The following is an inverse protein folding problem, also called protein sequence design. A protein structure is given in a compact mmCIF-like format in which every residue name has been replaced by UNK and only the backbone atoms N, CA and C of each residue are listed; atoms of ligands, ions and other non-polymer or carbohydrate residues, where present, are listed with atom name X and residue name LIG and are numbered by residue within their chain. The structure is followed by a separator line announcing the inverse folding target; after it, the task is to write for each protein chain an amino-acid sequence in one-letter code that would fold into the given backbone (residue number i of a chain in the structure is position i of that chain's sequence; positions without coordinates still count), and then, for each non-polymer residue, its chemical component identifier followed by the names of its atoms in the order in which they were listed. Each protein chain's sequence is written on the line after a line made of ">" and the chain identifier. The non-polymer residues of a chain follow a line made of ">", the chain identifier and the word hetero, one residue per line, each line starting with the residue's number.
data_IF_329359681517
#
_entry.id   IF_329359681517
#
_cell.length_a   1.000
_cell.length_b   1.000
_cell.length_c   1.000
_cell.angle_alpha   90.00
_cell.angle_beta   90.00
_cell.angle_gamma   90.00
#
_symmetry.space_group_name_H-M   'P 1'
#
loop_
_entity.id
_entity.type
_entity.pdbx_description
1 polymer ?
#
# COMPACT_ATOMS: atom_id res chain seq x y z
N UNK A 1 -7.95 -41.18 1.54
CA UNK A 1 -8.79 -40.92 2.92
C UNK A 1 -9.82 -39.53 3.06
N UNK A 2 -10.87 -39.45 2.89
CA UNK A 2 -11.92 -38.28 2.87
C UNK A 2 -11.95 -38.61 4.12
N UNK A 3 -12.04 -37.29 5.13
CA UNK A 3 -12.60 -36.98 6.37
C UNK A 3 -13.65 -35.87 5.76
N UNK A 4 -14.71 -35.94 5.68
CA UNK A 4 -15.72 -35.09 5.89
C UNK A 4 -16.25 -34.68 7.06
N UNK A 5 -15.77 -33.04 7.44
CA UNK A 5 -16.73 -32.57 8.73
C UNK A 5 -17.77 -32.02 8.85
N UNK A 6 -18.68 -32.38 9.42
CA UNK A 6 -20.43 -32.07 9.45
C UNK A 6 -20.34 -30.93 10.48
N UNK A 7 -20.35 -29.77 9.95
CA UNK A 7 -21.08 -28.73 10.91
C UNK A 7 -22.70 -28.65 11.21
N UNK A 8 -22.74 -28.94 12.36
CA UNK A 8 -24.25 -28.79 12.56
C UNK A 8 -24.56 -27.42 13.18
N UNK A 9 -25.80 -27.37 12.24
CA UNK A 9 -26.88 -25.99 12.33
C UNK A 9 -27.57 -26.23 13.34
N UNK A 10 -27.09 -25.48 14.87
CA UNK A 10 -27.86 -24.93 16.05
C UNK A 10 -29.18 -24.07 15.50
N UNK A 11 -30.27 -24.76 15.30
CA UNK A 11 -31.54 -23.70 15.07
C UNK A 11 -32.17 -23.05 16.45
N UNK A 12 -31.46 -21.67 17.31
CA UNK A 12 -32.53 -21.23 18.48
C UNK A 12 -33.46 -20.43 17.83
N UNK A 13 -34.99 -21.45 18.24
CA UNK A 13 -36.11 -20.58 18.21
C UNK A 13 -36.19 -19.74 19.66
N UNK A 14 -36.26 -18.38 19.38
CA UNK A 14 -36.93 -17.52 20.21
C UNK A 14 -38.53 -17.77 19.96
N UNK A 15 -39.25 -17.65 20.74
CA UNK A 15 -40.50 -18.14 20.98
C UNK A 15 -40.85 -16.44 21.45
N UNK A 16 -42.14 -16.33 20.79
CA UNK A 16 -42.99 -14.71 21.17
C UNK A 16 -43.20 -14.27 21.90
N UNK A 17 -43.30 -13.53 22.31
CA UNK A 17 -43.56 -12.71 24.19
C UNK A 17 -44.85 -11.98 22.70
N UNK A 18 -46.01 -12.06 22.61
CA UNK A 18 -47.20 -11.22 22.11
C UNK A 18 -47.44 -10.31 23.53
N UNK A 19 -47.26 -9.31 23.75
CA UNK A 19 -47.74 -8.26 24.43
C UNK A 19 -49.07 -7.94 23.81
N UNK A 20 -50.72 -7.94 24.16
CA UNK A 20 -51.59 -7.07 24.14
C UNK A 20 -51.43 -5.88 24.66
N UNK A 21 -51.13 -4.96 23.90
CA UNK A 21 -51.23 -3.53 24.31
C UNK A 21 -53.05 -3.28 23.87
N UNK A 22 -53.93 -2.81 25.26
CA UNK A 22 -55.07 -2.26 25.15
C UNK A 22 -54.70 -0.88 24.18
N UNK A 23 -56.21 -1.19 23.57
CA UNK A 23 -56.74 0.08 22.48
C UNK A 23 -57.07 1.36 23.81
N UNK A 24 -56.44 2.23 23.93
CA UNK A 24 -56.83 4.01 24.02
C UNK A 24 -56.80 4.76 22.35
N UNK A 25 -58.12 4.49 22.15
CA UNK A 25 -58.56 5.80 21.13
C UNK A 25 -58.39 6.99 21.71
N UNK A 26 -58.15 8.03 21.14
CA UNK A 26 -58.52 9.61 20.75
C UNK A 26 -56.69 10.20 21.45
N UNK A 27 -56.10 10.48 20.26
CA UNK A 27 -55.86 11.91 19.75
C UNK A 27 -54.58 11.73 18.75
N UNK A 28 -55.23 12.48 17.89
CA UNK A 28 -53.94 12.80 16.23
C UNK A 28 -52.46 12.65 16.45
N UNK A 29 -52.17 11.12 16.46
CA UNK A 29 -50.95 10.75 16.15
C UNK A 29 -51.04 10.25 15.05
N UNK A 30 -50.10 11.52 14.26
CA UNK A 30 -49.22 11.53 12.93
C UNK A 30 -48.62 10.16 12.56
N UNK A 31 -49.00 9.30 11.31
CA UNK A 31 -49.04 7.52 11.14
C UNK A 31 -47.46 7.97 11.42
N UNK A 32 -47.25 6.80 12.27
CA UNK A 32 -45.64 6.41 12.55
C UNK A 32 -44.36 6.95 11.21
N UNK A 33 -44.01 8.28 12.02
CA UNK A 33 -42.74 8.83 11.64
C UNK A 33 -41.77 7.64 11.03
N UNK A 34 -41.79 7.09 10.06
CA UNK A 34 -40.93 5.78 9.56
C UNK A 34 -39.99 5.68 9.66
N UNK A 35 -38.93 4.82 10.34
CA UNK A 35 -37.98 5.14 11.32
C UNK A 35 -37.05 5.34 10.55
N UNK A 36 -36.18 6.93 10.05
CA UNK A 36 -35.52 6.75 9.22
C UNK A 36 -33.99 6.39 10.04
N UNK A 37 -33.73 5.21 10.56
CA UNK A 37 -32.52 4.53 10.77
C UNK A 37 -32.67 3.08 10.65
N UNK A 38 -31.56 2.55 10.07
CA UNK A 38 -31.22 1.17 10.48
C UNK A 38 -29.96 0.23 10.96
N UNK A 39 -29.47 -0.31 11.13
CA UNK A 39 -27.87 -0.71 11.53
C UNK A 39 -27.38 -1.28 10.34
N UNK A 40 -25.84 -1.17 10.62
CA UNK A 40 -25.06 -1.49 9.53
C UNK A 40 -23.48 -2.46 10.68
N UNK A 41 -23.24 -3.17 10.06
CA UNK A 41 -22.42 -4.05 10.43
C UNK A 41 -21.24 -4.54 9.60
N UNK A 42 -19.61 -4.14 9.58
CA UNK A 42 -18.48 -3.99 8.58
C UNK A 42 -18.10 -5.65 8.40
N UNK A 43 -17.78 -5.83 7.30
CA UNK A 43 -16.55 -7.12 7.65
C UNK A 43 -15.35 -6.60 6.73
N UNK A 44 -14.48 -6.45 6.97
CA UNK A 44 -12.77 -6.29 6.34
C UNK A 44 -12.09 -7.39 6.10
N UNK A 45 -11.93 -7.25 4.63
CA UNK A 45 -11.21 -8.24 4.03
C UNK A 45 -9.79 -7.23 3.57
N UNK A 46 -8.42 -7.24 3.88
CA UNK A 46 -7.54 -5.83 3.99
C UNK A 46 -6.78 -7.36 2.79
N UNK A 47 -6.24 -6.76 0.85
CA UNK A 47 -5.77 -7.31 0.80
C UNK A 47 -4.34 -7.22 0.16
N UNK A 48 -3.58 -7.70 0.76
CA UNK A 48 -1.97 -7.46 0.64
C UNK A 48 -0.88 -7.48 -0.30
N UNK A 49 -1.61 -8.54 -1.59
CA UNK A 49 -1.17 -9.07 -2.80
C UNK A 49 -0.29 -7.94 -3.95
N UNK A 50 0.70 -7.86 -3.73
CA UNK A 50 1.71 -7.03 -4.46
C UNK A 50 2.39 -7.81 -5.78
N UNK A 51 2.12 -7.37 -7.12
CA UNK A 51 2.45 -7.98 -8.07
C UNK A 51 4.13 -7.56 -8.34
N UNK A 52 4.78 -8.36 -8.25
CA UNK A 52 6.48 -8.51 -9.39
C UNK A 52 5.77 -8.45 -10.02
N UNK A 53 6.20 -7.77 -11.18
CA UNK A 53 6.35 -8.17 -12.65
C UNK A 53 7.97 -8.64 -13.19
N UNK A 54 8.40 -9.60 -12.32
CA UNK A 54 9.69 -10.15 -12.45
C UNK A 54 9.43 -11.55 -12.92
N UNK A 55 10.00 -12.56 -13.86
CA UNK A 55 10.09 -13.76 -14.31
C UNK A 55 10.36 -14.94 -13.36
N UNK A 56 10.60 -14.10 -11.55
CA UNK A 56 11.32 -15.16 -10.90
C UNK A 56 9.98 -15.13 -9.48
N UNK A 57 8.78 -15.66 -9.49
CA UNK A 57 7.77 -15.69 -8.13
C UNK A 57 8.12 -15.43 -6.96
N UNK A 58 8.53 -14.14 -6.63
CA UNK A 58 8.23 -14.06 -5.66
C UNK A 58 7.33 -12.34 -4.97
N UNK A 59 6.39 -13.31 -4.87
CA UNK A 59 5.51 -12.03 -3.99
C UNK A 59 5.74 -11.63 -3.03
N UNK A 60 6.45 -10.11 -3.14
CA UNK A 60 6.30 -9.04 -1.39
C UNK A 60 4.99 -8.93 -1.18
N UNK A 61 4.49 -9.71 -0.24
CA UNK A 61 3.47 -9.95 0.83
C UNK A 61 3.53 -8.96 1.75
N UNK A 62 2.47 -7.75 1.49
CA UNK A 62 2.49 -6.90 2.64
C UNK A 62 1.38 -7.11 3.73
N UNK A 63 1.90 -7.98 4.60
CA UNK A 63 0.93 -7.99 5.81
C UNK A 63 0.65 -7.20 6.84
N UNK A 64 -0.57 -7.10 7.22
CA UNK A 64 -1.31 -5.98 8.57
C UNK A 64 -1.36 -6.97 9.00
N UNK A 65 -1.00 -6.31 10.53
CA UNK A 65 -1.63 -7.19 12.12
C UNK A 65 -3.12 -7.02 12.19
N UNK A 66 -3.13 -7.78 13.00
CA UNK A 66 -4.94 -7.24 13.39
C UNK A 66 -4.94 -6.25 14.10
N UNK A 67 -4.03 -5.78 15.07
CA UNK A 67 -4.02 -3.88 15.14
C UNK A 67 -4.07 -3.09 14.10
N UNK A 68 -3.29 -3.16 13.30
CA UNK A 68 -3.52 -2.17 12.01
C UNK A 68 -4.35 -2.33 11.37
N UNK A 69 -4.84 -3.85 11.14
CA UNK A 69 -6.71 -3.83 10.35
C UNK A 69 -7.87 -2.75 11.15
N UNK A 70 -7.86 -3.03 12.44
CA UNK A 70 -8.55 -2.25 14.02
C UNK A 70 -8.59 -0.81 13.04
N UNK A 71 -7.06 -0.26 12.39
CA UNK A 71 -7.29 1.35 12.45
C UNK A 71 -8.07 1.62 10.94
N UNK A 72 -8.41 0.61 10.31
CA UNK A 72 -8.91 1.50 8.87
C UNK A 72 -10.42 2.27 9.47
N UNK A 73 -10.01 3.10 9.09
CA UNK A 73 -11.24 4.59 8.81
C UNK A 73 -12.73 3.76 8.26
N UNK A 74 -13.28 3.90 8.67
CA UNK A 74 -14.57 3.72 7.66
C UNK A 74 -15.25 5.09 7.60
N UNK A 75 -16.19 5.19 6.46
CA UNK A 75 -16.72 6.61 5.89
C UNK A 75 -18.01 5.68 4.81
N UNK A 76 -18.91 6.77 4.84
CA UNK A 76 -20.15 6.20 4.44
C UNK A 76 -20.79 7.73 3.51
N UNK A 77 -20.32 7.31 1.92
CA UNK A 77 -21.15 8.53 0.87
C UNK A 77 -22.36 7.84 0.58
N UNK A 78 -23.74 8.38 0.87
CA UNK A 78 -24.94 7.94 0.62
C UNK A 78 -25.47 8.62 -0.97
N UNK A 79 -26.03 7.91 -1.44
CA UNK A 79 -26.27 8.08 -3.22
C UNK A 79 -27.04 9.15 -3.53
N UNK A 80 -26.31 9.71 -4.32
CA UNK A 80 -26.75 11.15 -4.66
C UNK A 80 -26.24 11.80 -4.03
N UNK A 81 -25.54 12.08 -2.60
CA UNK A 81 -24.59 12.81 -2.03
C UNK A 81 -23.39 12.58 -2.17
N UNK A 82 -23.06 13.91 -1.91
CA UNK A 82 -21.11 14.32 -2.45
C UNK A 82 -20.27 14.21 -1.19
N UNK A 83 -20.81 14.21 0.09
CA UNK A 83 -20.44 14.19 1.69
C UNK A 83 -20.34 12.96 2.47
N UNK A 84 -19.35 12.68 1.93
CA UNK A 84 -18.94 11.51 3.09
C UNK A 84 -18.95 11.84 4.80
N UNK A 85 -19.90 10.63 5.30
CA UNK A 85 -19.99 10.40 6.70
C UNK A 85 -19.16 9.69 6.90
N UNK A 86 -18.56 10.16 8.41
CA UNK A 86 -17.57 8.90 9.60
C UNK A 86 -18.67 7.81 9.91
N UNK A 87 -18.07 6.75 9.70
CA UNK A 87 -18.34 5.26 10.26
C UNK A 87 -17.49 5.38 11.54
N UNK A 88 -16.23 6.07 11.80
CA UNK A 88 -16.03 5.38 12.33
C UNK A 88 -14.55 4.21 12.29
N UNK A 89 -13.90 3.41 12.90
CA UNK A 89 -13.10 2.62 12.67
C UNK A 89 -12.82 1.25 12.31
N UNK A 90 -12.25 0.23 11.91
CA UNK A 90 -12.97 -0.79 11.65
C UNK A 90 -13.11 -1.85 13.15
N UNK A 91 -12.29 -1.46 14.34
CA UNK A 91 -12.51 -1.89 15.32
C UNK A 91 -13.92 -1.40 16.17
N UNK A 92 -14.40 -0.18 15.79
CA UNK A 92 -16.01 -0.36 15.80
C UNK A 92 -16.78 -1.32 15.82
N UNK A 93 -16.77 -1.97 14.94
CA UNK A 93 -17.20 -3.75 14.47
C UNK A 93 -16.89 -4.62 14.41
N UNK A 94 -16.10 -4.70 15.36
CA UNK A 94 -15.19 -6.11 16.50
C UNK A 94 -16.45 -7.07 16.54
N UNK A 95 -16.24 -8.00 16.96
CA UNK A 95 -17.31 -8.84 17.52
C UNK A 95 -18.65 -8.83 16.65
N UNK A 96 -19.06 -8.69 15.33
CA UNK A 96 -20.15 -8.10 15.01
C UNK A 96 -20.95 -7.26 15.84
N UNK A 97 -20.30 -5.78 16.24
CA UNK A 97 -20.87 -4.76 16.79
C UNK A 97 -21.27 -4.13 15.09
N UNK A 98 -22.15 -3.30 15.39
CA UNK A 98 -23.27 -2.70 14.64
C UNK A 98 -23.45 -1.38 14.59
N UNK A 99 -23.51 -0.08 13.53
CA UNK A 99 -23.50 1.11 13.94
C UNK A 99 -24.95 1.45 13.49
N UNK A 100 -25.41 2.07 13.74
CA UNK A 100 -27.15 2.97 13.78
C UNK A 100 -26.59 4.59 12.72
N UNK A 101 -27.29 3.80 11.37
CA UNK A 101 -27.51 4.60 10.32
C UNK A 101 -28.29 5.38 9.72
N UNK A 102 -28.67 6.30 9.21
CA UNK A 102 -29.85 6.53 8.22
C UNK A 102 -30.44 6.05 7.44
N UNK A 103 -31.25 5.90 6.94
CA UNK A 103 -32.19 4.57 5.89
C UNK A 103 -31.13 5.28 4.51
N UNK A 104 -31.20 4.50 3.49
CA UNK A 104 -30.52 4.60 2.22
C UNK A 104 -29.37 3.72 1.59
N UNK A 105 -29.37 3.92 0.34
CA UNK A 105 -28.03 3.30 -0.06
C UNK A 105 -26.68 3.82 0.08
N UNK A 106 -25.44 3.50 -0.26
CA UNK A 106 -24.01 3.70 0.82
C UNK A 106 -23.34 2.69 -0.36
N UNK A 107 -22.23 4.39 -0.63
CA UNK A 107 -21.04 3.75 -0.69
C UNK A 107 -20.01 3.42 0.24
N UNK A 108 -19.32 2.37 1.40
CA UNK A 108 -18.78 2.02 1.83
C UNK A 108 -17.41 2.23 1.64
N UNK A 109 -16.41 3.10 1.96
CA UNK A 109 -15.17 2.94 2.15
C UNK A 109 -14.53 2.45 3.43
N UNK A 110 -13.25 1.74 3.21
CA UNK A 110 -12.81 1.37 4.17
C UNK A 110 -10.89 1.93 3.59
N UNK A 111 -10.24 2.90 4.53
CA UNK A 111 -9.30 3.15 4.13
C UNK A 111 -8.25 3.07 5.33
N UNK A 112 -7.24 2.80 4.77
CA UNK A 112 -5.78 3.20 6.16
C UNK A 112 -4.52 3.07 5.45
N UNK A 113 -3.76 3.96 6.48
CA UNK A 113 -2.43 4.81 5.89
C UNK A 113 -2.60 5.85 5.38
N UNK A 114 -1.58 6.91 5.37
CA UNK A 114 -1.66 7.88 4.73
C UNK A 114 0.04 8.57 4.59
N UNK A 115 0.11 8.97 3.29
CA UNK A 115 1.72 9.28 2.63
C UNK A 115 1.63 10.87 2.83
N UNK A 116 2.53 11.78 3.50
CA UNK A 116 2.73 12.84 3.36
C UNK A 116 3.56 13.60 1.80
N UNK A 117 4.47 12.66 1.55
CA UNK A 117 4.74 12.97 0.26
C UNK A 117 4.40 11.70 -1.02
N UNK A 118 5.67 11.76 -1.81
CA UNK A 118 5.74 11.06 -2.57
C UNK A 118 6.54 9.70 -2.11
N UNK A 119 7.07 9.42 -1.54
CA UNK A 119 7.97 8.57 -0.84
C UNK A 119 7.35 8.50 0.70
N UNK A 120 8.16 6.89 1.29
CA UNK A 120 7.83 7.22 2.42
C UNK A 120 8.62 5.73 3.37
N UNK A 121 8.91 5.33 4.16
CA UNK A 121 9.56 4.25 5.00
C UNK A 121 8.63 3.60 5.74
N UNK A 122 7.69 2.30 5.60
CA UNK A 122 6.95 1.30 6.12
C UNK A 122 5.86 2.02 6.35
N UNK A 123 4.94 2.50 5.51
CA UNK A 123 3.86 3.19 5.47
C UNK A 123 2.59 2.96 4.25
N UNK A 124 2.26 1.57 4.25
CA UNK A 124 1.40 0.98 3.10
C UNK A 124 -0.02 1.93 3.12
N UNK A 125 -0.18 2.09 2.18
CA UNK A 125 -1.70 2.52 2.28
C UNK A 125 -2.84 1.72 1.49
N UNK A 126 -4.01 1.29 1.86
CA UNK A 126 -4.88 0.37 1.63
C UNK A 126 -6.40 1.57 1.72
N UNK A 127 -7.03 1.60 0.37
CA UNK A 127 -8.49 1.44 0.37
C UNK A 127 -9.60 0.69 -0.64
N UNK A 128 -10.81 0.38 -0.44
CA UNK A 128 -11.64 -0.56 -0.64
C UNK A 128 -12.84 0.48 -0.08
N UNK A 129 -14.20 -0.08 -1.26
CA UNK A 129 -14.81 0.66 -1.48
C UNK A 129 -16.13 -0.56 -1.57
N UNK A 130 -16.88 -0.85 -0.83
CA UNK A 130 -18.06 -1.82 -1.28
C UNK A 130 -19.47 -0.63 -1.83
N UNK A 131 -20.30 -0.81 -3.02
CA UNK A 131 -21.14 0.19 -3.72
C UNK A 131 -22.65 -0.52 -2.94
N UNK A 132 -23.55 -0.03 -3.14
CA UNK A 132 -24.99 -0.37 -3.19
C UNK A 132 -25.80 -0.98 -2.30
N UNK A 133 -24.68 -0.67 -0.83
CA UNK A 133 -24.79 -1.32 0.36
C UNK A 133 -26.14 -0.52 1.10
N UNK A 134 -27.21 -1.16 0.94
CA UNK A 134 -28.43 -0.71 1.02
C UNK A 134 -29.13 -0.95 3.25
N UNK A 135 -29.47 0.23 3.21
CA UNK A 135 -29.52 0.64 4.74
C UNK A 135 -30.85 0.23 5.04
N UNK A 136 -32.09 -0.58 5.67
CA UNK A 136 -33.56 -0.08 5.71
C UNK A 136 -34.09 0.23 7.01
N UNK A 137 -34.90 0.62 7.22
CA UNK A 137 -35.47 1.33 8.46
C UNK A 137 -35.67 0.09 9.38
N UNK A 138 -34.90 0.08 10.37
CA UNK A 138 -35.33 -0.86 11.93
C UNK A 138 -34.71 -2.49 11.79
N UNK A 139 -33.82 -2.62 10.11
CA UNK A 139 -32.51 -3.41 10.07
C UNK A 139 -31.73 -3.16 10.13
N UNK A 140 -31.22 -4.67 10.11
CA UNK A 140 -29.70 -4.65 10.47
C UNK A 140 -29.37 -4.68 9.21
N UNK A 141 -28.29 -4.40 8.61
CA UNK A 141 -27.13 -4.73 7.37
C UNK A 141 -25.76 -5.32 7.70
N UNK A 142 -26.06 -6.91 7.81
CA UNK A 142 -24.78 -7.34 8.56
C UNK A 142 -23.67 -7.76 7.16
N UNK A 143 -22.56 -7.86 7.23
CA UNK A 143 -21.40 -8.46 6.47
C UNK A 143 -21.65 -7.53 5.36
N UNK A 144 -21.44 -6.41 5.65
CA UNK A 144 -21.39 -5.39 4.59
C UNK A 144 -19.34 -5.51 4.48
N UNK A 145 -19.08 -6.25 3.43
CA UNK A 145 -17.88 -6.76 3.03
C UNK A 145 -16.87 -5.70 2.51
N UNK A 146 -16.25 -5.39 3.08
CA UNK A 146 -15.23 -4.48 2.39
C UNK A 146 -14.23 -5.06 1.96
N UNK A 147 -13.26 -4.98 0.54
CA UNK A 147 -12.22 -5.39 0.08
C UNK A 147 -11.06 -4.24 -0.02
N UNK A 148 -9.92 -3.98 0.80
CA UNK A 148 -8.95 -2.72 0.68
C UNK A 148 -7.91 -3.47 0.21
N UNK A 149 -7.47 -3.08 -0.93
CA UNK A 149 -6.08 -3.04 -1.56
C UNK A 149 -5.41 -2.00 -1.65
N UNK A 150 -4.20 -2.56 -1.41
CA UNK A 150 -2.78 -1.77 -1.58
C UNK A 150 -3.01 -0.34 -2.90
N UNK A 151 -3.04 0.71 -2.31
CA UNK A 151 -3.14 2.11 -3.16
C UNK A 151 -1.62 2.45 -3.68
N UNK A 152 -0.81 2.34 -2.86
CA UNK A 152 0.52 2.59 -3.20
C UNK A 152 1.60 1.66 -3.54
N UNK A 153 2.96 1.72 -4.49
CA UNK A 153 3.78 0.69 -4.32
C UNK A 153 5.06 0.28 -3.48
N UNK A 154 6.05 -0.45 -3.83
CA UNK A 154 7.48 -0.90 -3.28
C UNK A 154 8.48 -0.51 -4.31
N UNK A 155 9.55 0.14 -3.68
CA UNK A 155 10.55 0.32 -3.98
C UNK A 155 11.75 -0.75 -3.61
N UNK A 156 12.34 -1.89 -4.28
CA UNK A 156 13.49 -2.60 -4.13
C UNK A 156 14.79 -2.69 -4.55
N UNK A 157 16.27 -2.99 -3.98
CA UNK A 157 16.63 -3.35 -4.14
C UNK A 157 17.07 -5.28 -4.59
N UNK A 158 17.51 -5.71 -5.68
CA UNK A 158 17.94 -7.21 -5.86
C UNK A 158 18.86 -7.45 -5.12
N UNK A 159 19.23 -8.16 -3.89
CA UNK A 159 20.07 -8.26 -3.31
C UNK A 159 20.87 -8.91 -3.76
N UNK A 160 20.48 -9.95 -4.77
CA UNK A 160 21.63 -10.65 -5.52
C UNK A 160 22.37 -9.85 -6.55
N UNK A 161 22.49 -9.06 -6.81
CA UNK A 161 22.84 -8.28 -8.00
C UNK A 161 23.32 -7.22 -7.04
N UNK A 162 22.82 -6.38 -6.38
CA UNK A 162 23.44 -5.66 -5.39
C UNK A 162 24.94 -6.44 -4.86
N UNK A 163 24.89 -8.01 -4.22
CA UNK A 163 25.37 -8.54 -3.67
C UNK A 163 27.13 -8.50 -4.64
N UNK A 164 26.23 -8.86 -5.99
CA UNK A 164 27.54 -8.85 -7.06
C UNK A 164 28.01 -7.75 -7.42
N UNK A 165 27.26 -6.68 -7.56
CA UNK A 165 28.10 -5.39 -7.75
C UNK A 165 29.06 -5.10 -6.78
N UNK A 166 28.77 -5.21 -5.25
CA UNK A 166 29.73 -4.72 -4.24
C UNK A 166 31.14 -5.87 -4.24
N UNK A 167 31.54 -6.92 -5.10
CA UNK A 167 32.45 -7.29 -5.80
C UNK A 167 33.64 -6.94 -6.51
N UNK A 168 33.22 -5.68 -7.47
CA UNK A 168 33.75 -4.83 -8.19
C UNK A 168 33.55 -3.57 -8.11
N UNK A 169 32.42 -3.36 -6.90
CA UNK A 169 32.49 -1.66 -6.44
C UNK A 169 32.44 -1.50 -4.53
N UNK A 170 32.88 -0.64 -4.54
CA UNK A 170 32.68 -0.07 -3.17
C UNK A 170 31.52 0.78 -3.01
N UNK A 171 30.17 0.51 -2.70
CA UNK A 171 28.82 1.43 -2.73
C UNK A 171 29.68 2.50 -1.51
N UNK A 172 29.34 3.85 -1.70
CA UNK A 172 29.26 4.41 -0.49
C UNK A 172 27.53 5.38 -0.06
N UNK A 173 26.96 5.33 -1.49
CA UNK A 173 25.59 5.55 -0.73
C UNK A 173 24.51 5.19 -1.69
N UNK A 174 23.30 4.63 -1.28
CA UNK A 174 22.44 4.03 -2.32
C UNK A 174 21.29 4.15 -1.33
N UNK A 175 20.35 5.41 -2.05
CA UNK A 175 19.14 6.37 -1.65
C UNK A 175 17.81 6.68 -2.86
N UNK A 176 16.81 7.18 -1.66
CA UNK A 176 15.67 7.85 -2.73
C UNK A 176 15.53 8.74 -2.39
N UNK A 177 15.20 10.28 -3.50
CA UNK A 177 14.23 10.87 -2.94
C UNK A 177 13.27 11.37 -3.93
N UNK A 178 11.95 12.27 -3.26
CA UNK A 178 11.21 12.91 -4.09
C UNK A 178 11.80 14.42 -4.56
N UNK A 179 11.79 15.01 -5.32
CA UNK A 179 11.72 16.50 -5.98
C UNK A 179 13.18 16.38 -7.14
N UNK A 180 12.96 17.59 -7.83
CA UNK A 180 13.82 17.64 -8.52
C UNK A 180 15.23 18.08 -8.40
N UNK A 181 15.92 18.31 -7.71
CA UNK A 181 17.26 18.12 -6.73
C UNK A 181 17.99 17.50 -6.22
N UNK A 182 18.90 16.85 -6.16
CA UNK A 182 19.04 16.33 -4.65
C UNK A 182 19.04 16.73 -3.09
N UNK A 183 18.48 16.20 -2.01
CA UNK A 183 18.22 17.12 -0.92
C UNK A 183 20.23 16.98 -0.72
N UNK A 184 20.03 18.04 -0.11
CA UNK A 184 21.38 18.55 0.81
C UNK A 184 21.24 17.69 2.83
N UNK A 185 19.62 17.68 2.80
CA UNK A 185 19.12 17.75 4.35
C UNK A 185 19.31 15.69 4.35
N UNK A 186 20.25 15.23 4.86
CA UNK A 186 20.01 13.49 5.12
C UNK A 186 18.59 12.72 5.72
N UNK A 187 17.78 14.20 6.11
CA UNK A 187 16.20 13.52 6.50
C UNK A 187 15.53 13.39 5.44
N UNK A 188 15.53 14.01 4.37
CA UNK A 188 14.88 14.23 2.64
C UNK A 188 15.35 12.84 2.03
N UNK A 189 16.32 11.91 2.49
CA UNK A 189 17.00 11.03 1.74
C UNK A 189 16.71 9.38 2.45
N UNK A 190 15.80 8.93 1.56
CA UNK A 190 15.40 7.58 2.08
C UNK A 190 16.54 6.54 1.59
N UNK A 191 17.42 6.17 2.75
CA UNK A 191 18.55 5.65 2.53
C UNK A 191 18.03 3.74 2.29
N UNK A 192 18.81 3.44 1.98
CA UNK A 192 18.51 1.76 1.18
C UNK A 192 19.25 1.08 1.55
N UNK A 193 20.52 1.06 2.30
CA UNK A 193 21.72 0.88 2.83
C UNK A 193 21.61 1.38 4.51
N UNK A 194 22.14 0.29 5.05
CA UNK A 194 22.58 0.13 6.11
C UNK A 194 23.82 1.47 6.78
N UNK A 195 24.32 1.39 7.65
CA UNK A 195 25.61 2.12 7.94
C UNK A 195 26.97 1.06 7.76
N UNK A 196 26.53 0.00 7.70
CA UNK A 196 27.85 -1.10 7.33
C UNK A 196 27.50 -1.37 5.52
N UNK A 197 27.01 -1.06 4.74
CA UNK A 197 26.68 -0.28 3.68
C UNK A 197 26.31 -2.00 3.22
N UNK A 198 25.40 -2.86 3.62
CA UNK A 198 24.14 -4.06 3.70
C UNK A 198 22.72 -3.20 3.12
N UNK A 199 22.26 -3.37 2.36
CA UNK A 199 21.11 -3.76 1.79
C UNK A 199 19.96 -3.57 3.47
N UNK A 200 19.31 -2.74 3.36
CA UNK A 200 18.06 -2.13 5.01
C UNK A 200 16.89 -3.06 4.76
N UNK A 201 17.01 -4.35 4.68
CA UNK A 201 15.44 -5.11 4.41
C UNK A 201 14.56 -5.08 5.67
N UNK A 202 15.36 -4.68 6.55
CA UNK A 202 13.94 -4.10 7.75
C UNK A 202 13.13 -3.27 7.31
N UNK A 203 13.20 -2.42 6.51
CA UNK A 203 12.39 -1.02 6.18
C UNK A 203 11.72 -1.52 4.50
N UNK A 204 10.58 -1.03 4.38
CA UNK A 204 10.05 -0.88 3.39
C UNK A 204 9.80 0.63 2.42
N UNK A 205 10.37 0.68 1.63
CA UNK A 205 10.62 2.12 0.66
C UNK A 205 9.00 1.89 -0.24
N UNK A 206 7.93 3.05 0.46
CA UNK A 206 6.45 2.71 -0.30
C UNK A 206 7.21 3.80 -1.47
N UNK A 207 6.42 4.15 -2.47
CA UNK A 207 5.99 5.05 -3.32
C UNK A 207 4.43 5.42 -4.03
N UNK A 208 4.14 7.12 -3.84
CA UNK A 208 2.74 7.08 -4.39
C UNK A 208 2.03 6.79 -5.67
N UNK A 209 1.43 5.79 -6.17
CA UNK A 209 1.05 6.01 -7.33
C UNK A 209 0.74 7.50 -7.93
N UNK A 210 1.30 7.46 -9.45
CA UNK A 210 1.50 8.71 -10.11
C UNK A 210 2.47 9.36 -9.61
N UNK A 211 3.44 8.90 -8.87
CA UNK A 211 4.51 10.34 -8.34
C UNK A 211 5.49 10.07 -9.75
N UNK A 212 5.96 11.28 -9.88
CA UNK A 212 6.56 11.82 -11.02
C UNK A 212 8.17 12.25 -10.98
N UNK A 213 8.26 12.35 -9.31
CA UNK A 213 9.87 13.14 -8.95
C UNK A 213 10.18 12.05 -8.45
N UNK A 214 10.32 11.02 -8.16
CA UNK A 214 11.37 9.86 -7.23
C UNK A 214 12.44 9.64 -8.07
N UNK A 215 13.08 9.80 -7.43
CA UNK A 215 14.85 9.56 -7.88
C UNK A 215 15.43 8.14 -6.82
N UNK A 216 16.35 7.66 -7.64
CA UNK A 216 17.38 6.88 -7.21
C UNK A 216 18.24 7.26 -7.34
N UNK A 217 19.65 7.06 -6.49
CA UNK A 217 20.77 7.27 -6.32
C UNK A 217 21.90 6.22 -5.92
N UNK A 218 23.00 6.15 -6.81
CA UNK A 218 23.74 5.26 -5.90
C UNK A 218 25.15 5.80 -6.04
N UNK A 219 25.69 5.86 -5.30
CA UNK A 219 27.37 5.74 -5.36
C UNK A 219 28.43 5.24 -4.88
N UNK A 220 29.45 5.40 -5.33
CA UNK A 220 30.59 4.13 -5.15
C UNK A 220 31.92 4.53 -5.58
N UNK A 221 33.06 3.62 -5.48
CA UNK A 221 33.88 3.81 -6.27
C UNK A 221 34.51 2.54 -6.28
N UNK A 222 35.46 2.17 -7.51
CA UNK A 222 36.09 0.77 -8.07
C UNK A 222 37.01 0.37 -7.30
N UNK A 223 36.61 -0.88 -7.10
CA UNK A 223 38.06 -1.54 -5.88
C UNK A 223 38.92 -1.79 -6.39
N UNK A 224 39.10 -2.04 -7.95
CA UNK A 224 40.23 -1.89 -8.90
C UNK A 224 40.91 -0.71 -8.93
N UNK A 225 40.37 0.26 -8.70
CA UNK A 225 41.05 1.39 -8.82
C UNK A 225 39.69 2.50 -8.16
N UNK A 226 40.26 2.42 -6.58
CA UNK A 226 39.38 3.56 -5.62
C UNK A 226 39.55 5.10 -5.89
N UNK A 227 40.41 5.26 -7.01
CA UNK A 227 40.38 6.45 -7.21
C UNK A 227 39.31 7.07 -8.24
N UNK A 228 38.81 5.93 -9.15
CA UNK A 228 37.41 6.02 -9.23
C UNK A 228 36.00 6.13 -8.91
N UNK A 229 35.55 7.24 -8.78
CA UNK A 229 34.27 7.22 -8.05
C UNK A 229 33.23 7.30 -9.43
N UNK A 230 32.13 6.93 -8.79
CA UNK A 230 30.75 6.94 -10.17
C UNK A 230 29.49 7.75 -8.87
N UNK A 231 28.77 8.06 -9.55
CA UNK A 231 27.41 8.59 -9.19
C UNK A 231 26.52 8.55 -10.54
N UNK A 232 25.48 8.03 -10.05
CA UNK A 232 24.25 7.97 -10.97
C UNK A 232 23.13 7.92 -9.90
N UNK A 233 22.54 9.06 -10.75
CA UNK A 233 20.83 9.43 -10.31
C UNK A 233 20.21 9.04 -11.57
N UNK A 234 19.05 8.47 -11.17
CA UNK A 234 17.82 8.45 -12.45
C UNK A 234 16.04 8.25 -11.76
N UNK A 235 15.52 8.76 -12.70
CA UNK A 235 13.97 8.93 -12.20
C UNK A 235 13.34 7.72 -12.23
N UNK A 236 12.63 7.06 -11.37
CA UNK A 236 12.41 5.57 -11.23
C UNK A 236 10.96 5.37 -12.41
N UNK A 237 10.52 6.68 -12.86
CA UNK A 237 9.54 6.68 -13.73
C UNK A 237 10.48 6.66 -15.44
N UNK A 238 11.61 7.13 -15.32
CA UNK A 238 12.36 6.91 -16.53
C UNK A 238 12.86 5.41 -16.81
N UNK A 239 13.44 4.45 -15.33
CA UNK A 239 13.78 3.55 -15.25
C UNK A 239 12.30 2.11 -15.86
N UNK A 240 10.83 2.83 -15.35
CA UNK A 240 10.19 1.62 -15.33
C UNK A 240 9.62 1.74 -17.40
N UNK A 241 10.66 2.75 -18.11
CA UNK A 241 9.54 3.39 -19.24
C UNK A 241 9.14 3.89 -20.13
N UNK A 242 9.43 4.66 -20.76
CA UNK A 242 9.18 5.96 -21.49
C UNK A 242 7.20 5.88 -21.51
N UNK A 243 6.96 7.01 -20.95
CA UNK A 243 5.65 6.71 -20.64
C UNK A 243 4.66 6.37 -19.87
N UNK A 244 5.27 5.34 -18.96
CA UNK A 244 4.93 4.45 -18.05
C UNK A 244 5.07 5.44 -16.58
N UNK A 245 3.46 5.29 -15.61
CA UNK A 245 3.59 5.75 -14.64
C UNK A 245 3.65 4.78 -13.29
N UNK A 246 3.97 5.31 -12.14
CA UNK A 246 3.67 4.92 -10.76
C UNK A 246 2.52 3.79 -10.89
N UNK A 247 2.36 2.72 -10.73
CA UNK A 247 1.34 1.87 -10.74
C UNK A 247 0.83 1.32 -8.64
N UNK A 248 -0.66 0.80 -8.80
CA UNK A 248 -0.74 0.59 -7.10
C UNK A 248 -0.29 -0.91 -7.57
N UNK A 249 0.16 -1.16 -5.69
CA UNK A 249 0.35 -2.35 -5.83
C UNK A 249 1.25 -3.53 -6.35
N UNK A 250 2.06 -2.72 -6.89
CA UNK A 250 3.14 -3.12 -7.78
C UNK A 250 5.00 -2.86 -6.60
N UNK A 251 5.85 -4.08 -7.01
CA UNK A 251 7.14 -3.93 -6.75
C UNK A 251 8.12 -3.30 -7.65
N UNK A 252 8.84 -2.58 -7.37
CA UNK A 252 9.75 -1.88 -8.74
C UNK A 252 10.99 -2.57 -8.08
N UNK A 253 11.31 -3.96 -8.04
CA UNK A 253 12.80 -4.48 -7.79
C UNK A 253 14.17 -3.67 -8.70
N UNK A 254 14.72 -3.44 -8.62
CA UNK A 254 16.05 -2.62 -9.12
C UNK A 254 17.28 -3.80 -9.13
N UNK A 255 17.34 -3.68 -10.29
CA UNK A 255 18.75 -4.76 -10.55
C UNK A 255 19.83 -3.89 -11.00
N UNK A 256 21.05 -3.73 -10.24
CA UNK A 256 22.28 -3.18 -10.74
C UNK A 256 23.27 -3.91 -11.02
N UNK A 257 23.80 -4.45 -12.67
CA UNK A 257 24.92 -4.99 -13.30
C UNK A 257 26.16 -3.67 -13.29
N UNK A 258 27.53 -4.17 -12.93
CA UNK A 258 29.01 -3.08 -13.33
C UNK A 258 29.41 -3.98 -14.33
N UNK A 259 29.63 -3.29 -15.82
CA UNK A 259 30.20 -4.01 -16.51
C UNK A 259 31.21 -2.73 -17.21
N UNK A 260 32.39 -3.60 -17.91
CA UNK A 260 33.05 -2.30 -18.60
C UNK A 260 34.44 -3.13 -18.85
N UNK A 261 35.07 -2.59 -19.52
CA UNK A 261 36.73 -2.63 -19.42
C UNK A 261 37.41 -1.83 -19.44
N UNK A 262 38.97 -2.12 -19.45
CA UNK A 262 39.74 -0.60 -18.64
C UNK A 262 39.52 0.65 -19.33
N UNK A 263 38.76 1.25 -19.01
CA UNK A 263 38.00 3.08 -19.41
C UNK A 263 36.65 3.49 -19.56
N UNK A 264 36.27 2.57 -20.03
CA UNK A 264 34.58 2.49 -20.05
C UNK A 264 33.65 1.87 -18.94
N UNK A 265 33.37 2.48 -17.80
CA UNK A 265 32.04 1.58 -17.38
C UNK A 265 31.02 1.82 -17.18
N UNK A 266 30.14 0.98 -17.90
CA UNK A 266 28.88 0.83 -18.36
C UNK A 266 27.35 0.20 -16.71
N UNK A 267 27.14 1.19 -16.11
CA UNK A 267 26.07 0.28 -15.03
C UNK A 267 24.81 0.42 -15.55
N UNK A 268 24.48 -0.96 -15.62
CA UNK A 268 22.85 -1.71 -16.31
C UNK A 268 22.26 -1.64 -15.14
N UNK A 269 20.84 -0.76 -15.03
CA UNK A 269 19.84 -0.91 -14.36
C UNK A 269 18.32 -1.20 -14.70
N UNK A 270 17.82 -2.24 -14.51
CA UNK A 270 16.92 -3.02 -14.79
C UNK A 270 15.75 -3.28 -13.90
N UNK A 271 14.41 -2.39 -13.85
CA UNK A 271 13.60 -2.63 -13.34
C UNK A 271 11.99 -3.10 -13.99
N UNK A 272 11.77 -4.17 -13.77
CA UNK A 272 10.52 -5.03 -14.04
C UNK A 272 10.95 -5.14 -15.32
N UNK A 273 11.87 -5.73 -16.02
CA UNK A 273 12.48 -6.07 -17.42
C UNK A 273 12.80 -4.90 -18.14
N UNK A 274 12.66 -4.41 -17.57
CA UNK A 274 13.06 -2.48 -18.95
C UNK A 274 14.69 -2.21 -18.32
N UNK A 275 15.19 -2.69 -19.17
CA UNK A 275 17.08 -2.30 -19.21
C UNK A 275 17.43 -0.82 -19.67
N UNK A 276 18.02 -0.23 -19.00
CA UNK A 276 18.76 1.28 -18.93
C UNK A 276 20.01 0.98 -18.45
N UNK A 277 20.55 1.37 -19.97
CA UNK A 277 22.16 1.31 -19.61
C UNK A 277 22.63 2.43 -19.23
N UNK A 278 24.02 3.22 -18.65
CA UNK A 278 23.94 4.44 -18.01
C UNK A 278 25.16 3.93 -18.29
N UNK A 279 26.60 5.13 -19.31
CA UNK A 279 28.05 5.15 -19.38
C UNK A 279 28.03 6.04 -17.94
N UNK A 280 29.09 5.61 -16.94
CA UNK A 280 29.50 6.47 -15.65
C UNK A 280 30.71 6.80 -16.58
N UNK A 281 30.33 8.26 -16.45
CA UNK A 281 31.83 9.13 -16.35
C UNK A 281 32.64 8.93 -14.91
N UNK A 282 33.83 8.04 -15.58
CA UNK A 282 35.20 7.86 -14.57
C UNK A 282 35.37 9.19 -14.78
N UNK A 283 36.04 9.57 -13.67
CA UNK A 283 36.68 10.73 -13.01
C UNK A 283 37.69 10.04 -12.83
N UNK A 284 38.78 10.29 -13.62
CA UNK A 284 40.45 10.34 -13.40
C UNK A 284 40.92 11.14 -13.09
N UNK A 285 41.59 10.90 -11.70
CA UNK A 285 42.79 11.69 -11.33
C UNK A 285 43.79 12.29 -11.96
N UNK A 286 44.04 13.20 -12.83
CA UNK A 286 45.34 13.21 -13.36
C UNK A 286 46.55 13.38 -12.91
N UNK A 287 46.34 13.39 -11.72
CA UNK A 287 47.95 13.34 -11.32
C UNK A 287 48.27 12.15 -10.39
N UNK A 288 47.91 10.91 -10.83
CA UNK A 288 48.28 9.87 -10.49
C UNK A 288 49.09 9.01 -11.77
#
# INVERSE_FOLDING_TARGET
>A
MKKALLLGIAALAFGGLTSCSNILEDSGVNPAAKAKTGELGIALEADASVSVTTKAGASDEVTLSDEEKKKFVITGTKAGGSSSIPLGTFADYANGAVKTVEVGTYSITAAYGTMTGELDFDKPTFEGTENDVVVEANKTTENVNVTASLTNSIISIDNTTFTDLKKSATITDLFAYSGTVEPTDTNEKYSLISATNTLDSSKKLYVKKGASNVNIVIKGTLKDDPTKSFTNTKKIKTLIGEGQNIEEAKNYNIKYTLSGDKGSLTLTITVNGTVTNVDLPVTVNPYE
#
